data_IF_256146082991
#
_entry.id   IF_256146082991
#
_cell.length_a   1.000
_cell.length_b   1.000
_cell.length_c   1.000
_cell.angle_alpha   90.00
_cell.angle_beta   90.00
_cell.angle_gamma   90.00
#
_symmetry.space_group_name_H-M   'P 1'
#
loop_
_entity.id
_entity.type
_entity.pdbx_description
1 polymer ?
#
# COMPACT_ATOMS: atom_id res chain seq x y z
N UNK A 1 60.04 5.41 -25.56
CA UNK A 1 59.49 6.93 -25.89
C UNK A 1 58.48 6.80 -27.28
N UNK A 2 57.13 7.49 -27.01
CA UNK A 2 56.43 7.57 -28.10
C UNK A 2 56.08 7.53 -29.29
N UNK A 3 54.89 6.91 -29.74
CA UNK A 3 53.56 7.22 -30.02
C UNK A 3 52.96 6.79 -31.91
N UNK A 4 52.08 5.92 -31.37
CA UNK A 4 51.13 6.16 -32.68
C UNK A 4 51.48 5.41 -33.84
N UNK A 5 49.98 4.39 -34.58
CA UNK A 5 49.39 4.56 -35.75
C UNK A 5 48.07 4.05 -35.51
N UNK A 6 46.87 4.47 -35.92
CA UNK A 6 45.70 4.35 -36.10
C UNK A 6 46.10 4.77 -37.96
N UNK A 7 45.41 3.96 -38.78
CA UNK A 7 43.62 3.86 -38.89
C UNK A 7 43.17 3.43 -40.17
N UNK A 8 41.64 3.30 -40.46
CA UNK A 8 40.83 2.28 -41.07
C UNK A 8 41.03 1.68 -42.12
N UNK A 9 40.31 0.53 -42.10
CA UNK A 9 39.84 0.07 -43.12
C UNK A 9 38.55 -0.49 -43.40
N UNK A 10 37.91 0.34 -44.65
CA UNK A 10 36.23 0.06 -44.21
C UNK A 10 36.04 -0.30 -45.77
N UNK A 11 34.47 -1.16 -45.81
CA UNK A 11 34.18 -1.63 -47.00
C UNK A 11 34.90 -2.63 -48.13
N UNK A 12 34.40 -3.48 -48.15
CA UNK A 12 33.84 -4.78 -49.38
C UNK A 12 33.22 -6.18 -48.73
N UNK A 13 31.84 -5.67 -48.64
CA UNK A 13 30.70 -6.11 -50.20
C UNK A 13 31.25 -7.40 -50.12
N UNK A 14 30.55 -8.26 -50.29
CA UNK A 14 29.79 -9.31 -51.20
C UNK A 14 28.71 -10.53 -50.52
N UNK A 15 27.48 -10.29 -50.44
CA UNK A 15 26.59 -10.93 -51.08
C UNK A 15 26.28 -12.48 -51.15
N UNK A 16 24.94 -12.93 -50.55
CA UNK A 16 24.61 -14.32 -50.57
C UNK A 16 22.89 -13.87 -49.88
N UNK A 17 22.36 -13.34 -50.92
CA UNK A 17 20.94 -13.41 -50.97
C UNK A 17 20.13 -14.37 -50.57
N UNK A 18 19.50 -14.86 -49.39
CA UNK A 18 18.53 -16.12 -49.57
C UNK A 18 17.25 -15.62 -49.86
N UNK A 19 17.02 -15.55 -51.48
CA UNK A 19 15.70 -15.55 -51.39
C UNK A 19 14.47 -16.51 -50.34
N UNK A 20 13.40 -15.81 -49.81
CA UNK A 20 12.67 -16.27 -49.34
C UNK A 20 11.14 -15.07 -49.98
N UNK A 21 10.59 -15.59 -50.67
CA UNK A 21 9.34 -15.85 -50.96
C UNK A 21 8.71 -15.61 -50.42
N UNK A 22 7.88 -14.59 -49.37
CA UNK A 22 6.98 -14.96 -48.59
C UNK A 22 5.53 -14.49 -49.84
N UNK A 23 4.68 -15.53 -49.60
CA UNK A 23 3.49 -15.31 -50.26
C UNK A 23 2.49 -14.80 -49.23
N UNK A 24 2.09 -13.40 -49.80
CA UNK A 24 1.21 -12.91 -48.82
C UNK A 24 0.02 -13.77 -49.16
N UNK A 25 -0.87 -14.30 -48.43
CA UNK A 25 -2.30 -14.32 -48.86
C UNK A 25 -3.48 -12.62 -49.01
N UNK A 26 -3.91 -12.49 -50.30
CA UNK A 26 -4.85 -11.32 -49.89
C UNK A 26 -5.54 -11.43 -48.44
N UNK A 27 -5.36 -10.36 -47.63
CA UNK A 27 -6.54 -10.31 -46.95
C UNK A 27 -7.75 -9.56 -47.22
N UNK A 28 -8.78 -10.24 -46.80
CA UNK A 28 -10.12 -9.72 -47.37
C UNK A 28 -10.25 -8.93 -46.54
N UNK A 29 -10.36 -7.73 -46.96
CA UNK A 29 -11.35 -6.09 -46.75
C UNK A 29 -11.96 -6.66 -46.02
N UNK A 30 -12.76 -6.24 -44.68
CA UNK A 30 -14.47 -6.14 -44.34
C UNK A 30 -14.82 -4.99 -45.22
N UNK A 31 -15.98 -5.10 -45.78
CA UNK A 31 -17.09 -4.44 -46.50
C UNK A 31 -17.24 -3.26 -45.80
N UNK A 32 -17.68 -2.27 -45.99
CA UNK A 32 -18.31 -1.20 -45.03
C UNK A 32 -19.24 -1.30 -44.76
N UNK A 33 -19.44 -1.33 -43.88
CA UNK A 33 -21.12 -1.57 -43.50
C UNK A 33 -21.84 -0.29 -43.79
N UNK A 34 -23.07 -0.81 -44.35
CA UNK A 34 -24.18 0.32 -44.80
C UNK A 34 -24.34 1.50 -43.47
N UNK A 35 -24.34 2.57 -43.55
CA UNK A 35 -24.91 3.60 -42.72
C UNK A 35 -25.96 3.30 -42.77
N UNK A 36 -26.79 3.25 -41.54
CA UNK A 36 -27.98 3.39 -40.45
C UNK A 36 -28.33 4.08 -40.01
N UNK A 37 -29.31 5.14 -41.44
CA UNK A 37 -29.78 6.41 -40.78
C UNK A 37 -30.97 6.24 -39.83
N UNK A 38 -30.64 6.92 -38.43
CA UNK A 38 -31.72 6.96 -37.53
C UNK A 38 -32.95 7.00 -37.88
N UNK A 39 -34.16 7.11 -37.66
CA UNK A 39 -35.27 7.32 -37.56
C UNK A 39 -35.84 8.23 -36.79
N UNK A 40 -35.76 9.96 -37.24
CA UNK A 40 -36.08 10.45 -35.77
C UNK A 40 -37.55 10.03 -35.54
N UNK A 41 -37.95 9.22 -34.52
CA UNK A 41 -39.22 9.33 -33.90
C UNK A 41 -39.29 10.34 -32.77
N UNK A 42 -40.37 11.15 -33.45
CA UNK A 42 -41.51 11.93 -32.68
C UNK A 42 -41.51 11.61 -31.11
N UNK A 43 -41.22 11.80 -30.09
CA UNK A 43 -42.14 10.81 -29.02
C UNK A 43 -43.43 12.08 -28.26
N UNK A 44 -44.85 11.33 -28.55
CA UNK A 44 -45.72 11.73 -27.85
C UNK A 44 -45.46 11.75 -26.50
N UNK A 45 -45.99 12.44 -25.75
CA UNK A 45 -45.72 12.51 -24.04
C UNK A 45 -46.39 11.48 -23.46
N UNK A 46 -45.61 10.48 -22.98
CA UNK A 46 -45.99 9.47 -21.79
C UNK A 46 -46.26 9.12 -20.91
N UNK A 47 -47.46 8.85 -19.93
CA UNK A 47 -48.05 9.13 -18.77
C UNK A 47 -47.08 7.54 -18.05
N UNK A 48 -47.12 8.85 -16.75
CA UNK A 48 -46.08 7.69 -15.81
C UNK A 48 -46.24 6.85 -15.09
N UNK A 49 -45.74 5.57 -15.55
CA UNK A 49 -46.28 4.30 -15.11
C UNK A 49 -45.14 3.83 -14.24
N UNK A 50 -45.03 3.19 -12.86
CA UNK A 50 -44.13 3.01 -11.76
C UNK A 50 -43.05 1.78 -12.33
N UNK A 51 -42.28 1.84 -12.07
CA UNK A 51 -40.74 0.79 -12.76
C UNK A 51 -41.10 -0.74 -11.67
N UNK A 52 -41.39 -1.93 -11.94
CA UNK A 52 -41.09 -2.58 -10.88
C UNK A 52 -39.83 -3.33 -10.39
N UNK A 53 -39.56 -2.87 -9.11
CA UNK A 53 -38.32 -3.48 -8.81
C UNK A 53 -37.57 -5.15 -9.35
N UNK A 54 -36.76 -5.16 -10.00
CA UNK A 54 -35.89 -6.24 -10.16
C UNK A 54 -34.73 -6.45 -8.97
N UNK A 55 -34.90 -7.80 -8.15
CA UNK A 55 -33.91 -7.50 -7.19
C UNK A 55 -32.71 -7.75 -7.88
N UNK A 56 -31.75 -6.61 -7.24
CA UNK A 56 -30.34 -6.84 -7.44
C UNK A 56 -29.39 -7.95 -6.92
N UNK A 57 -28.46 -8.56 -7.29
CA UNK A 57 -27.13 -8.92 -6.80
C UNK A 57 -27.20 -8.70 -5.46
N UNK A 58 -27.08 -9.75 -4.77
CA UNK A 58 -26.21 -9.18 -2.78
C UNK A 58 -24.92 -9.46 -3.25
N UNK A 59 -23.87 -8.31 -3.08
CA UNK A 59 -22.40 -8.42 -2.84
C UNK A 59 -22.70 -8.74 -1.83
N UNK A 60 -22.14 -10.49 -1.39
CA UNK A 60 -22.08 -10.34 -0.29
C UNK A 60 -20.55 -9.86 0.52
N UNK A 61 -20.80 -8.79 1.06
CA UNK A 61 -19.68 -8.62 1.76
C UNK A 61 -19.20 -9.85 2.41
N UNK A 62 -17.44 -9.78 2.88
CA UNK A 62 -16.91 -10.65 3.12
C UNK A 62 -17.39 -10.59 5.01
N UNK A 63 -17.90 -11.03 5.38
CA UNK A 63 -17.61 -11.08 6.95
C UNK A 63 -16.70 -10.90 7.44
N UNK A 64 -16.03 -9.45 8.00
CA UNK A 64 -15.20 -9.34 9.08
C UNK A 64 -15.45 -10.22 10.39
N UNK A 65 -14.85 -11.10 10.84
CA UNK A 65 -14.50 -11.66 12.02
C UNK A 65 -14.94 -10.52 12.93
N UNK A 66 -16.34 -10.91 13.46
CA UNK A 66 -16.75 -10.22 15.01
C UNK A 66 -15.87 -10.02 16.34
N UNK A 67 -15.63 -9.05 16.56
CA UNK A 67 -14.60 -9.10 17.52
C UNK A 67 -14.49 -9.67 18.41
N UNK A 68 -13.90 -10.78 18.61
CA UNK A 68 -13.51 -11.94 19.62
C UNK A 68 -13.48 -11.44 21.18
N UNK A 69 -12.96 -10.01 21.47
CA UNK A 69 -13.07 -9.52 22.52
C UNK A 69 -13.99 -8.21 22.43
N UNK A 70 -14.81 -8.11 23.95
CA UNK A 70 -15.40 -6.90 23.89
C UNK A 70 -14.60 -5.41 23.79
N UNK A 71 -14.82 -4.66 23.36
CA UNK A 71 -14.06 -2.92 23.17
C UNK A 71 -13.82 -2.50 24.90
N UNK A 72 -12.24 -2.00 24.63
CA UNK A 72 -12.29 -1.85 25.90
C UNK A 72 -12.28 -0.44 25.87
N UNK A 73 -12.74 0.43 26.19
CA UNK A 73 -12.44 2.32 26.37
C UNK A 73 -12.00 2.38 27.70
N UNK A 74 -10.53 2.78 26.70
CA UNK A 74 -9.31 3.13 27.94
C UNK A 74 -8.96 4.34 27.67
N UNK A 75 -8.63 5.19 28.51
CA UNK A 75 -8.02 6.39 28.23
C UNK A 75 -6.50 6.29 28.62
N UNK A 76 -5.55 6.48 27.92
CA UNK A 76 -4.84 6.60 27.86
C UNK A 76 -3.92 5.20 28.50
N UNK A 77 -4.35 3.93 28.74
CA UNK A 77 -4.33 2.57 29.48
C UNK A 77 -3.43 1.85 28.18
N UNK A 78 -2.72 1.19 29.10
CA UNK A 78 -2.03 -0.20 28.39
C UNK A 78 -4.00 -1.52 28.36
N UNK A 79 -3.69 -1.72 26.74
CA UNK A 79 -4.81 -3.27 26.63
C UNK A 79 -4.01 -4.09 26.41
N UNK A 80 -4.10 -5.64 26.56
CA UNK A 80 -3.99 -5.94 26.12
C UNK A 80 -5.28 -7.42 25.97
N UNK A 81 -4.78 -7.87 24.49
CA UNK A 81 -5.50 -8.98 23.56
C UNK A 81 -4.62 -9.85 23.45
N UNK A 82 -5.00 -11.24 24.02
CA UNK A 82 -4.52 -12.55 23.85
C UNK A 82 -2.99 -12.34 24.19
N UNK A 83 -1.70 -12.42 23.43
CA UNK A 83 -0.17 -12.20 23.52
C UNK A 83 0.21 -10.64 23.74
N UNK A 84 -0.67 -9.58 22.65
CA UNK A 84 -0.14 -8.40 22.56
C UNK A 84 -0.70 -7.65 23.74
N UNK A 85 0.50 -6.85 24.04
CA UNK A 85 0.36 -5.73 25.40
C UNK A 85 0.33 -4.12 24.56
N UNK A 86 -0.26 -3.11 24.62
CA UNK A 86 0.11 -1.82 24.12
C UNK A 86 -0.24 -0.92 24.62
N UNK A 87 0.12 0.02 24.88
CA UNK A 87 -0.31 1.21 25.93
C UNK A 87 -0.76 2.50 24.53
N UNK A 88 -2.00 2.92 24.41
CA UNK A 88 -2.55 3.39 23.48
C UNK A 88 -2.29 5.03 23.50
N UNK A 89 -1.73 6.10 23.06
CA UNK A 89 -1.76 7.24 23.59
C UNK A 89 -3.25 7.65 23.28
N UNK A 90 -4.01 8.55 24.26
CA UNK A 90 -5.06 9.36 24.19
C UNK A 90 -5.51 9.99 23.15
N UNK A 91 -4.28 10.72 22.68
CA UNK A 91 -4.84 11.59 21.12
C UNK A 91 -4.63 10.91 19.86
N UNK A 92 -4.17 10.00 19.98
CA UNK A 92 -4.03 8.90 18.96
C UNK A 92 -5.08 7.93 18.64
N UNK A 93 -5.67 6.91 20.03
CA UNK A 93 -6.69 6.48 19.76
C UNK A 93 -7.56 6.48 21.49
N UNK A 94 -9.24 6.34 21.54
CA UNK A 94 -9.69 6.25 22.83
C UNK A 94 -10.16 4.92 23.00
N UNK A 95 -9.46 3.68 22.36
CA UNK A 95 -10.19 2.04 22.65
C UNK A 95 -9.64 1.72 21.27
N UNK A 96 -9.70 0.32 21.92
CA UNK A 96 -9.66 -0.86 20.42
C UNK A 96 -10.39 -2.17 20.56
N UNK A 97 -10.51 -3.22 19.67
CA UNK A 97 -11.16 -4.19 19.79
C UNK A 97 -9.81 -5.17 18.96
N UNK A 98 -9.70 -6.66 19.68
CA UNK A 98 -9.05 -7.92 19.62
C UNK A 98 -10.20 -8.80 18.62
N UNK A 99 -9.05 -9.59 17.71
CA UNK A 99 -10.26 -10.33 17.27
C UNK A 99 -8.93 -11.41 16.47
N UNK A 100 -8.90 -12.56 17.05
CA UNK A 100 -7.85 -13.88 15.81
C UNK A 100 -8.76 -14.15 14.85
N UNK A 101 -7.96 -13.91 13.68
CA UNK A 101 -8.26 -13.67 12.10
C UNK A 101 -7.72 -15.26 11.73
N UNK A 102 -8.93 -16.36 11.84
CA UNK A 102 -8.36 -17.61 10.85
C UNK A 102 -7.24 -17.73 9.94
N UNK A 103 -6.72 -18.97 10.19
CA UNK A 103 -5.69 -19.22 8.76
C UNK A 103 -6.96 -19.52 7.42
N UNK A 104 -6.21 -18.77 6.32
CA UNK A 104 -6.38 -18.91 4.88
C UNK A 104 -5.54 -19.14 4.47
N UNK A 105 -5.85 -20.67 3.69
CA UNK A 105 -4.41 -21.02 3.27
C UNK A 105 -5.02 -21.48 1.80
N UNK A 106 -6.52 -21.39 1.98
CA UNK A 106 -7.52 -22.16 0.71
C UNK A 106 -6.70 -21.61 -0.58
N UNK A 107 -7.11 -22.69 -1.98
CA UNK A 107 -6.66 -22.86 -3.09
C UNK A 107 -7.05 -21.35 -4.05
N UNK A 108 -8.32 -21.09 -3.61
CA UNK A 108 -9.39 -20.44 -4.25
C UNK A 108 -9.15 -18.96 -3.84
N UNK A 109 -8.38 -18.68 -2.59
CA UNK A 109 -7.92 -17.67 -2.06
C UNK A 109 -6.97 -16.75 -2.64
N UNK A 110 -7.35 -15.53 -2.87
CA UNK A 110 -5.94 -14.42 -4.05
C UNK A 110 -4.75 -14.68 -2.72
N UNK A 111 -3.73 -14.28 -3.60
CA UNK A 111 -2.37 -14.19 -2.84
C UNK A 111 -1.97 -13.55 -1.75
N UNK A 112 -2.80 -12.57 -1.58
CA UNK A 112 -2.65 -11.40 -0.89
C UNK A 112 -4.08 -11.86 0.54
N UNK A 113 -4.90 -12.25 0.79
CA UNK A 113 -5.62 -12.44 1.34
C UNK A 113 -5.38 -14.39 2.08
N UNK A 114 -4.48 -14.57 1.86
CA UNK A 114 -3.89 -15.90 2.58
C UNK A 114 -3.01 -15.20 3.82
N UNK A 115 -3.45 -16.21 4.93
CA UNK A 115 -2.47 -15.91 5.98
C UNK A 115 -2.48 -17.30 7.20
N UNK A 116 -1.78 -17.36 7.47
CA UNK A 116 -1.03 -18.54 8.85
C UNK A 116 -2.36 -18.50 9.85
N UNK A 117 -3.31 -17.45 9.90
CA UNK A 117 -3.85 -16.83 11.24
C UNK A 117 -3.18 -15.95 11.56
N UNK A 118 -3.89 -15.03 12.60
CA UNK A 118 -3.34 -14.01 13.22
C UNK A 118 -3.87 -12.98 14.25
N UNK A 119 -3.86 -12.37 15.06
CA UNK A 119 -4.66 -11.65 15.62
C UNK A 119 -4.14 -10.07 15.18
N UNK A 120 -5.26 -9.95 15.13
CA UNK A 120 -5.68 -8.01 14.53
C UNK A 120 -6.51 -7.33 15.67
N UNK A 121 -5.51 -6.46 16.54
CA UNK A 121 -6.29 -4.79 16.81
C UNK A 121 -6.60 -4.31 16.53
N UNK A 122 -7.76 -4.10 15.82
CA UNK A 122 -8.30 -2.33 15.58
C UNK A 122 -8.46 -1.42 16.45
N UNK A 123 -7.92 -0.72 15.64
CA UNK A 123 -8.26 0.95 16.42
C UNK A 123 -9.78 2.01 15.68
N UNK A 124 -10.28 1.31 14.53
CA UNK A 124 -11.36 1.78 13.76
C UNK A 124 -12.31 2.27 15.16
N UNK A 125 -13.17 2.88 14.61
CA UNK A 125 -14.09 3.99 15.13
C UNK A 125 -13.39 4.43 16.73
N UNK A 126 -12.35 4.38 16.87
CA UNK A 126 -12.05 4.65 18.56
C UNK A 126 -10.13 5.45 18.04
N UNK A 127 -9.97 5.27 16.59
CA UNK A 127 -8.58 6.65 16.19
C UNK A 127 -9.39 7.86 15.98
N UNK A 128 -7.94 8.68 16.15
CA UNK A 128 -8.06 9.90 16.43
C UNK A 128 -8.68 10.38 14.55
N UNK A 129 -8.87 9.78 13.40
CA UNK A 129 -8.77 10.13 12.01
C UNK A 129 -9.65 9.54 11.53
N UNK A 130 -10.94 10.02 11.00
CA UNK A 130 -11.84 8.86 9.89
C UNK A 130 -11.69 9.25 8.64
N UNK A 131 -13.04 8.11 7.94
CA UNK A 131 -12.67 8.41 6.60
C UNK A 131 -11.66 8.28 5.57
N UNK A 132 -10.50 7.62 6.12
CA UNK A 132 -8.96 6.88 5.49
C UNK A 132 -9.25 5.66 4.82
N UNK A 133 -8.74 5.76 3.64
CA UNK A 133 -8.72 4.18 2.65
C UNK A 133 -8.36 3.30 3.80
N UNK A 134 -7.24 3.41 4.52
CA UNK A 134 -6.83 1.95 5.45
C UNK A 134 -7.14 2.42 6.83
N UNK A 135 -7.56 1.32 7.12
CA UNK A 135 -8.53 1.03 8.63
C UNK A 135 -6.94 0.91 9.60
N UNK A 136 -7.03 1.59 10.62
CA UNK A 136 -6.17 1.62 11.79
C UNK A 136 -5.72 0.75 12.40
N UNK A 137 -4.89 -0.59 12.34
CA UNK A 137 -4.61 -1.41 12.91
C UNK A 137 -3.49 -2.03 13.44
N UNK A 138 -3.27 -2.78 14.13
CA UNK A 138 -1.83 -4.16 14.70
C UNK A 138 -2.19 -5.50 14.18
N UNK A 139 -1.20 -6.20 13.43
CA UNK A 139 -1.07 -7.40 13.34
C UNK A 139 -0.24 -7.87 13.48
N UNK A 140 -0.51 -9.25 14.18
CA UNK A 140 0.33 -10.12 15.11
C UNK A 140 0.56 -11.49 14.17
N UNK A 141 1.59 -11.45 13.30
CA UNK A 141 1.73 -12.96 12.39
C UNK A 141 2.40 -13.76 13.31
N UNK A 142 2.76 -15.54 13.00
CA UNK A 142 3.70 -16.26 13.41
C UNK A 142 4.52 -16.14 12.09
N UNK A 143 5.59 -15.72 12.24
CA UNK A 143 6.66 -14.87 11.37
C UNK A 143 7.10 -16.06 9.89
N UNK A 144 7.22 -16.96 10.81
CA UNK A 144 8.16 -18.61 9.64
C UNK A 144 6.69 -18.93 8.92
N UNK A 145 5.46 -19.13 9.24
CA UNK A 145 4.38 -19.70 8.98
C UNK A 145 3.40 -18.79 7.44
N UNK A 146 3.85 -17.32 7.95
CA UNK A 146 3.86 -16.41 7.00
C UNK A 146 4.26 -16.42 6.03
N UNK A 147 5.61 -16.31 6.35
CA UNK A 147 7.06 -16.61 5.47
C UNK A 147 6.53 -17.85 4.85
N UNK A 148 6.09 -19.09 5.10
CA UNK A 148 6.20 -20.23 3.84
C UNK A 148 4.70 -20.15 3.26
N UNK A 149 4.02 -19.48 3.87
CA UNK A 149 2.42 -19.62 3.30
C UNK A 149 2.29 -18.28 2.23
N UNK A 150 3.31 -17.25 2.21
CA UNK A 150 2.73 -16.00 1.57
C UNK A 150 4.17 -15.43 1.16
N UNK A 151 4.36 -15.44 -0.82
CA UNK A 151 5.69 -14.99 -1.07
C UNK A 151 5.94 -13.54 -0.87
N UNK A 152 4.86 -12.40 -0.61
CA UNK A 152 5.06 -11.30 -0.25
C UNK A 152 5.85 -11.13 1.65
N UNK A 153 5.38 -11.78 2.26
CA UNK A 153 5.53 -11.96 3.44
C UNK A 153 7.13 -12.41 4.03
N UNK A 154 7.45 -13.40 2.88
CA UNK A 154 9.13 -13.85 3.09
C UNK A 154 9.68 -12.96 2.70
N UNK A 155 9.56 -11.98 1.36
CA UNK A 155 10.13 -11.05 1.04
C UNK A 155 10.08 -9.81 1.81
N UNK A 156 9.02 -9.40 2.36
CA UNK A 156 9.01 -8.29 3.55
C UNK A 156 9.65 -8.84 4.27
N UNK A 157 9.71 -9.67 5.35
CA UNK A 157 10.44 -10.15 6.41
C UNK A 157 12.19 -10.25 5.93
N UNK A 158 12.32 -10.61 5.14
CA UNK A 158 13.76 -10.57 4.41
C UNK A 158 14.78 -9.63 4.02
N UNK A 159 13.47 -8.51 3.41
CA UNK A 159 13.93 -7.01 3.15
C UNK A 159 14.48 -6.19 4.33
N UNK A 160 13.23 -6.10 5.76
CA UNK A 160 13.13 -6.43 6.87
C UNK A 160 14.93 -6.27 7.63
N UNK A 161 15.37 -8.08 7.74
CA UNK A 161 16.33 -8.28 8.20
C UNK A 161 17.67 -7.36 7.61
N UNK A 162 17.43 -7.44 6.10
CA UNK A 162 18.54 -6.30 5.26
C UNK A 162 18.37 -5.64 6.06
N UNK A 163 17.44 -4.85 5.70
CA UNK A 163 17.81 -2.78 6.59
C UNK A 163 18.01 -2.99 8.02
N UNK A 164 17.90 -3.96 8.76
CA UNK A 164 18.45 -3.98 10.22
C UNK A 164 19.01 -4.62 10.49
N UNK A 165 20.30 -5.11 9.42
CA UNK A 165 21.63 -5.50 9.63
C UNK A 165 22.42 -3.57 9.33
N UNK A 166 22.08 -3.16 8.72
CA UNK A 166 22.91 -2.39 8.53
C UNK A 166 21.27 -0.74 8.31
N UNK A 167 20.97 -0.25 9.61
CA UNK A 167 19.85 0.94 9.43
C UNK A 167 20.52 2.35 8.13
N UNK A 168 21.80 2.12 8.62
CA UNK A 168 22.25 3.34 8.10
C UNK A 168 22.02 3.77 6.49
N UNK A 169 22.08 1.79 5.72
CA UNK A 169 22.27 2.19 4.72
C UNK A 169 20.21 1.72 3.95
N UNK A 170 19.79 2.94 4.38
CA UNK A 170 18.39 2.71 3.53
C UNK A 170 18.38 2.44 2.18
N UNK A 171 17.66 1.58 1.92
CA UNK A 171 17.36 1.06 0.60
C UNK A 171 16.70 1.23 -0.48
N UNK A 172 17.13 0.88 -1.88
CA UNK A 172 16.16 1.33 -2.73
C UNK A 172 14.77 1.59 -2.27
N UNK A 173 13.51 2.13 -2.76
CA UNK A 173 12.20 2.12 -2.48
C UNK A 173 11.64 0.82 -3.11
N UNK A 174 11.80 0.16 -4.22
CA UNK A 174 11.78 -1.32 -4.41
C UNK A 174 11.85 -2.34 -2.94
N UNK A 175 12.99 -2.19 -2.74
CA UNK A 175 13.61 -3.13 -1.71
C UNK A 175 13.06 -2.68 -0.05
N UNK A 176 12.26 -1.64 0.04
CA UNK A 176 11.72 -1.68 1.10
C UNK A 176 10.55 -2.71 1.61
N UNK A 177 10.69 -2.89 3.11
CA UNK A 177 9.90 -4.18 3.31
C UNK A 177 8.51 -3.19 3.62
N UNK A 178 7.47 -4.06 2.67
CA UNK A 178 6.00 -3.45 2.65
C UNK A 178 4.77 -4.76 3.25
N UNK A 179 3.77 -4.00 3.11
CA UNK A 179 2.78 -5.09 3.91
C UNK A 179 2.02 -5.94 3.25
N UNK A 180 2.48 -7.19 3.50
CA UNK A 180 2.03 -8.17 2.42
C UNK A 180 0.65 -8.76 1.83
N UNK A 181 -0.06 -8.38 2.86
CA UNK A 181 -1.74 -8.64 2.43
C UNK A 181 -1.85 -7.16 1.51
N UNK A 182 -1.07 -6.12 1.35
CA UNK A 182 -1.41 -5.18 0.31
C UNK A 182 -1.33 -5.25 -0.86
N UNK A 183 -2.05 -5.60 -1.84
CA UNK A 183 -1.54 -5.80 -3.30
C UNK A 183 -2.29 -4.96 -4.02
N UNK A 184 -0.77 -3.82 -3.90
CA UNK A 184 -0.15 -2.26 -4.40
C UNK A 184 1.34 -2.05 -4.33
N UNK A 185 1.37 -1.17 -4.90
CA UNK A 185 2.80 -0.58 -4.58
C UNK A 185 2.83 0.48 -3.73
N UNK A 186 3.94 0.26 -2.87
CA UNK A 186 4.46 1.55 -2.36
C UNK A 186 4.79 2.58 -3.69
N UNK A 187 4.14 3.96 -3.06
CA UNK A 187 4.65 4.79 -4.19
C UNK A 187 5.90 5.76 -3.53
N UNK A 188 5.95 6.14 -2.38
CA UNK A 188 7.07 6.76 -1.88
C UNK A 188 7.54 6.17 -0.42
N UNK A 189 8.55 6.18 0.43
CA UNK A 189 9.36 5.98 1.62
C UNK A 189 9.24 7.34 2.29
N UNK A 190 9.24 7.61 3.12
CA UNK A 190 9.60 8.95 3.84
C UNK A 190 9.97 8.82 5.56
N UNK A 191 10.37 9.64 6.06
CA UNK A 191 10.64 9.37 7.98
C UNK A 191 10.94 8.12 8.13
N UNK A 192 11.89 7.27 7.39
CA UNK A 192 12.29 5.89 7.93
C UNK A 192 13.05 6.28 8.85
N UNK A 193 13.02 5.35 9.58
CA UNK A 193 13.40 5.32 11.76
C UNK A 193 13.45 3.54 11.55
N UNK A 194 14.38 2.92 11.76
CA UNK A 194 14.28 2.09 12.64
C UNK A 194 13.72 2.11 13.98
N UNK A 195 13.46 1.35 14.36
CA UNK A 195 12.30 1.11 15.46
C UNK A 195 12.24 0.14 16.67
N UNK A 196 12.84 0.02 17.91
CA UNK A 196 12.04 -0.78 18.76
C UNK A 196 10.99 -0.92 19.26
N UNK A 197 10.23 -2.09 19.78
CA UNK A 197 9.62 -2.37 21.03
C UNK A 197 10.07 -2.91 22.09
N UNK A 198 9.29 -3.38 22.72
CA UNK A 198 9.44 -4.03 23.88
C UNK A 198 10.65 -5.51 24.36
N UNK A 199 10.02 -6.05 23.03
CA UNK A 199 11.01 -7.22 22.84
C UNK A 199 10.95 -7.96 21.11
N UNK A 200 11.44 -6.40 20.52
CA UNK A 200 11.49 -6.47 18.91
C UNK A 200 12.13 -5.01 18.85
N UNK A 201 12.26 -5.43 17.18
CA UNK A 201 13.11 -3.94 16.23
C UNK A 201 12.10 -4.19 14.84
N UNK A 202 12.13 -3.37 13.98
CA UNK A 202 11.64 -2.95 12.97
C UNK A 202 11.93 -1.54 12.03
N UNK A 203 11.17 -1.41 11.13
CA UNK A 203 11.37 -0.16 10.47
C UNK A 203 9.79 0.47 10.84
N UNK A 204 9.69 1.98 11.15
CA UNK A 204 8.39 2.92 10.38
C UNK A 204 9.03 3.80 9.55
N UNK A 205 8.00 4.03 8.89
CA UNK A 205 8.26 4.80 7.61
C UNK A 205 6.28 5.55 7.10
N UNK A 206 6.86 6.91 6.41
CA UNK A 206 5.42 7.22 5.77
C UNK A 206 5.47 6.64 4.55
N UNK A 207 3.91 6.63 3.90
CA UNK A 207 3.63 5.77 2.81
C UNK A 207 2.50 6.15 1.88
N UNK A 208 2.28 5.36 0.82
CA UNK A 208 0.63 5.35 0.15
C UNK A 208 1.08 4.25 -0.61
N UNK A 209 0.43 3.74 -0.77
CA UNK A 209 -0.38 2.32 -1.96
C UNK A 209 -1.37 2.77 -2.80
N UNK A 210 -0.73 2.33 -4.40
CA UNK A 210 -1.91 2.30 -5.26
C UNK A 210 -1.06 1.40 -6.45
N UNK A 211 -2.19 1.37 -7.38
CA UNK A 211 -1.90 0.28 -8.42
C UNK A 211 -2.20 1.43 -9.39
N UNK A 212 -2.67 2.66 -9.90
CA UNK A 212 -2.61 3.22 -11.01
C UNK A 212 -2.11 4.91 -10.40
N UNK A 213 -2.22 5.66 -11.21
CA UNK A 213 -2.29 7.46 -11.34
C UNK A 213 -3.18 7.85 -10.20
N UNK A 214 -1.91 8.41 -9.27
CA UNK A 214 -2.65 8.75 -7.73
C UNK A 214 -1.86 10.31 -7.49
N UNK A 215 -2.48 11.08 -6.95
CA UNK A 215 -1.61 12.19 -6.30
C UNK A 215 -1.44 11.73 -4.94
N UNK A 216 -0.24 11.94 -4.21
CA UNK A 216 0.11 12.00 -2.48
C UNK A 216 -1.09 12.76 -2.16
N UNK A 217 -1.79 12.38 -1.22
CA UNK A 217 -2.70 12.58 -0.17
C UNK A 217 -3.22 12.17 1.02
N UNK A 218 -4.16 13.10 1.82
CA UNK A 218 -4.30 12.92 3.01
C UNK A 218 -5.38 11.29 3.07
N UNK A 219 -6.07 11.10 2.57
CA UNK A 219 -6.64 10.18 2.60
C UNK A 219 -6.44 8.96 2.23
N UNK A 220 -4.89 8.61 1.60
CA UNK A 220 -4.76 7.18 1.74
C UNK A 220 -3.06 7.18 2.34
N UNK A 221 -2.71 8.64 3.01
CA UNK A 221 -1.27 8.59 4.01
C UNK A 221 -1.11 7.76 5.45
N UNK A 222 -0.08 6.52 5.27
CA UNK A 222 -0.03 6.47 6.80
C UNK A 222 1.34 6.40 6.72
N UNK A 223 1.05 6.30 8.27
CA UNK A 223 2.43 5.32 9.06
C UNK A 223 2.04 4.05 9.09
N UNK A 224 3.32 3.68 8.69
CA UNK A 224 3.66 2.09 8.29
C UNK A 224 4.81 1.56 9.23
N UNK A 225 4.26 0.66 10.14
CA UNK A 225 5.46 0.19 11.21
C UNK A 225 5.41 -1.31 10.65
N UNK A 226 6.73 -1.81 10.11
CA UNK A 226 7.22 -4.09 9.59
C UNK A 226 8.14 -3.70 11.11
N UNK A 227 7.84 -5.31 11.60
CA UNK A 227 9.25 -5.20 12.63
C UNK A 227 9.31 -7.15 12.91
N UNK A 228 9.59 -7.53 14.16
CA UNK A 228 9.92 -8.97 14.24
C UNK A 228 10.43 -8.40 15.87
N UNK A 229 9.94 -10.07 16.54
CA UNK A 229 10.26 -10.13 17.93
C UNK A 229 11.55 -10.76 17.58
N UNK A 230 12.39 -10.18 19.14
CA UNK A 230 13.92 -10.22 19.22
C UNK A 230 14.10 -12.05 18.96
N UNK A 231 13.05 -13.24 19.37
CA UNK A 231 13.05 -14.21 19.25
C UNK A 231 12.74 -14.69 17.37
N UNK A 232 12.67 -14.15 17.00
CA UNK A 232 12.19 -14.45 15.15
C UNK A 232 10.50 -14.78 15.21
N UNK A 233 10.33 -14.83 16.15
CA UNK A 233 8.91 -15.75 15.61
C UNK A 233 7.41 -15.28 15.53
N UNK A 234 7.32 -13.93 15.89
CA UNK A 234 6.39 -12.94 15.24
C UNK A 234 6.36 -11.70 14.46
N UNK A 235 6.00 -11.95 13.25
CA UNK A 235 6.03 -10.61 12.68
C UNK A 235 4.77 -9.92 12.91
N UNK A 236 4.99 -8.55 13.18
CA UNK A 236 4.29 -7.06 13.33
C UNK A 236 3.94 -6.45 12.34
N UNK A 237 2.93 -5.80 11.75
CA UNK A 237 2.31 -4.97 10.90
C UNK A 237 1.65 -3.94 11.51
N UNK A 238 2.01 -2.53 11.58
CA UNK A 238 1.10 -1.72 12.13
C UNK A 238 0.61 -0.62 11.02
N UNK A 239 -0.60 -0.39 11.11
CA UNK A 239 -1.01 1.06 9.74
C UNK A 239 -1.90 1.99 10.47
N UNK A 240 -1.29 2.82 10.24
CA UNK A 240 -1.90 3.74 11.46
C UNK A 240 -2.30 5.27 10.22
N UNK A 241 -3.24 5.51 10.01
CA UNK A 241 -2.97 6.81 9.20
C UNK A 241 -3.33 8.09 9.67
N UNK A 242 -2.53 8.76 9.18
CA UNK A 242 -1.60 10.16 9.62
C UNK A 242 -2.43 11.21 7.93
N UNK A 243 -2.06 12.49 8.15
CA UNK A 243 -2.21 13.70 7.69
C UNK A 243 -1.02 14.53 7.71
N UNK A 244 -0.81 14.98 6.70
CA UNK A 244 0.23 16.24 6.68
C UNK A 244 0.06 17.40 5.67
N UNK A 245 0.20 18.74 6.32
CA UNK A 245 -0.49 20.07 6.04
C UNK A 245 -0.08 20.35 4.48
N UNK A 246 1.05 19.55 4.07
CA UNK A 246 1.58 20.20 2.58
C UNK A 246 0.88 18.63 1.47
N UNK A 247 0.55 18.16 1.73
CA UNK A 247 -0.74 17.13 0.91
C UNK A 247 -1.67 17.58 0.90
N UNK A 248 -2.27 17.17 -0.72
CA UNK A 248 -3.78 17.47 -1.04
C UNK A 248 -4.47 16.75 -0.22
N UNK A 249 -5.87 16.72 0.16
CA UNK A 249 -6.83 16.01 0.69
C UNK A 249 -7.00 14.49 0.14
N UNK A 250 -7.39 14.46 -1.20
CA UNK A 250 -7.87 13.36 -2.11
C UNK A 250 -6.45 13.05 -2.81
N UNK A 251 -6.85 11.97 -3.92
CA UNK A 251 -5.93 11.69 -4.55
C UNK A 251 -6.66 11.76 -5.98
N UNK A 252 -7.13 12.74 -6.55
CA UNK A 252 -7.74 13.17 -7.52
C UNK A 252 -6.71 13.47 -8.15
N UNK A 253 -6.09 13.88 -9.28
CA UNK A 253 -5.49 14.19 -9.92
C UNK A 253 -5.62 15.94 -10.18
N UNK A 254 -6.50 16.57 -10.21
CA UNK A 254 -6.89 18.00 -9.85
C UNK A 254 -7.34 18.07 -8.37
N UNK A 255 -6.90 17.77 -7.54
CA UNK A 255 -7.05 18.21 -6.26
C UNK A 255 -6.16 19.16 -5.57
N UNK A 256 -6.81 20.38 -5.18
CA UNK A 256 -6.03 21.60 -4.70
C UNK A 256 -4.94 20.92 -3.89
N UNK A 257 -3.71 21.39 -4.38
CA UNK A 257 -2.17 20.93 -3.49
C UNK A 257 -2.25 22.10 -2.74
N UNK A 258 -2.26 22.52 -1.35
CA UNK A 258 -1.80 23.19 -0.15
C UNK A 258 -0.76 23.97 -0.09
N UNK A 259 -0.43 24.71 0.33
CA UNK A 259 0.75 26.12 0.02
C UNK A 259 1.85 25.42 0.76
N UNK A 260 3.17 25.06 -0.42
CA UNK A 260 4.50 24.45 -0.25
C UNK A 260 3.93 22.86 -0.67
N UNK A 261 3.11 22.62 -0.99
CA UNK A 261 2.78 21.11 -1.90
C UNK A 261 3.51 21.09 -3.27
N UNK A 262 3.38 19.78 -3.91
CA UNK A 262 3.91 19.24 -4.49
C UNK A 262 3.00 19.20 -5.94
N UNK A 263 2.67 20.07 -6.69
CA UNK A 263 1.38 19.51 -7.92
C UNK A 263 1.68 18.31 -8.67
N UNK A 264 0.87 17.28 -8.94
CA UNK A 264 0.98 16.01 -9.54
C UNK A 264 1.58 16.63 -10.76
N UNK A 265 2.12 16.10 -12.01
CA UNK A 265 2.64 16.64 -13.32
C UNK A 265 1.84 15.97 -14.42
N UNK A 266 1.12 16.86 -15.47
CA UNK A 266 0.59 16.97 -16.01
C UNK A 266 1.22 16.06 -17.44
N UNK A 267 2.61 15.50 -17.17
CA UNK A 267 3.20 15.06 -18.07
C UNK A 267 3.69 13.42 -17.91
N UNK A 268 2.93 12.52 -17.08
CA UNK A 268 2.35 11.58 -16.69
C UNK A 268 3.91 10.74 -15.71
N UNK A 269 4.93 11.45 -15.68
CA UNK A 269 5.95 11.07 -15.02
C UNK A 269 5.78 10.90 -13.20
N UNK A 270 5.17 10.08 -13.08
CA UNK A 270 5.07 9.68 -11.50
C UNK A 270 6.13 9.58 -10.47
N UNK A 271 7.30 8.55 -10.99
CA UNK A 271 8.77 8.45 -10.24
C UNK A 271 9.29 10.27 -9.86
N UNK A 272 9.70 10.65 -10.37
CA UNK A 272 10.13 11.74 -9.90
C UNK A 272 9.35 12.84 -8.97
N UNK A 273 7.77 12.95 -9.24
CA UNK A 273 6.92 13.41 -8.70
C UNK A 273 6.81 12.51 -7.22
N UNK A 274 6.81 11.40 -6.96
CA UNK A 274 6.79 10.39 -5.66
C UNK A 274 8.22 10.75 -4.99
N UNK A 275 9.43 10.94 -5.84
CA UNK A 275 10.55 11.43 -5.12
C UNK A 275 10.63 12.85 -4.85
N UNK A 276 10.02 13.83 -5.37
CA UNK A 276 9.87 14.92 -4.72
C UNK A 276 8.66 15.36 -3.23
N UNK A 277 7.52 14.32 -3.20
CA UNK A 277 6.86 13.94 -1.92
C UNK A 277 8.00 13.55 -1.10
N UNK A 278 8.64 12.44 -1.01
CA UNK A 278 9.47 11.90 -0.10
C UNK A 278 10.39 13.05 0.71
N UNK A 279 11.18 13.75 -0.51
CA UNK A 279 11.84 14.93 0.09
C UNK A 279 10.86 15.85 0.84
N UNK A 280 9.95 16.00 -0.16
CA UNK A 280 9.19 17.15 1.06
C UNK A 280 9.09 16.53 2.57
N UNK A 281 8.68 15.31 2.57
CA UNK A 281 8.25 15.01 3.91
C UNK A 281 9.04 14.75 4.98
N UNK A 282 10.74 14.47 3.90
CA UNK A 282 11.44 14.26 4.68
C UNK A 282 11.99 15.27 5.71
N UNK A 283 11.55 16.64 5.29
CA UNK A 283 11.83 17.98 6.02
C UNK A 283 10.86 18.10 6.83
N UNK A 284 10.04 17.39 6.91
CA UNK A 284 8.44 17.73 7.76
C UNK A 284 8.67 17.59 9.02
N UNK A 285 8.54 18.44 10.46
CA UNK A 285 8.76 17.81 11.66
C UNK A 285 7.89 16.70 11.98
N UNK A 286 8.31 16.12 12.60
CA UNK A 286 7.62 15.12 13.41
C UNK A 286 6.26 15.14 13.98
N UNK A 287 6.15 16.51 14.59
CA UNK A 287 4.88 17.17 15.26
C UNK A 287 4.35 17.65 13.98
N UNK A 288 4.14 17.98 13.02
CA UNK A 288 3.46 18.83 11.99
C UNK A 288 2.76 17.58 11.47
N UNK A 289 2.52 16.05 11.30
CA UNK A 289 2.05 15.18 11.01
C UNK A 289 0.61 15.16 12.03
N UNK A 290 -0.38 14.72 11.84
CA UNK A 290 -1.59 14.19 12.85
C UNK A 290 -2.19 12.92 12.43
N UNK A 291 -1.96 12.33 13.13
CA UNK A 291 -0.99 12.18 14.91
C UNK A 291 0.28 12.15 14.29
N UNK A 292 0.75 13.17 15.62
CA UNK A 292 2.52 13.04 15.32
C UNK A 292 3.50 11.91 15.32
N UNK A 293 4.16 12.21 14.68
CA UNK A 293 4.99 11.33 14.55
C UNK A 293 5.84 10.33 16.43
N UNK A 294 5.48 11.40 16.95
CA UNK A 294 6.52 11.30 18.34
C UNK A 294 5.45 10.08 18.78
N UNK A 295 4.43 10.46 19.06
CA UNK A 295 2.74 9.63 19.45
C UNK A 295 2.90 8.31 19.13
N UNK A 296 2.82 8.54 17.85
CA UNK A 296 2.87 6.86 16.92
C UNK A 296 3.78 5.93 17.58
N UNK A 297 5.09 6.52 16.94
CA UNK A 297 6.53 6.19 17.75
C UNK A 297 6.12 5.38 19.15
N UNK A 298 5.67 6.42 20.29
CA UNK A 298 5.66 5.71 21.64
C UNK A 298 4.48 4.57 21.55
N UNK A 299 3.87 4.61 20.91
CA UNK A 299 2.81 3.61 21.11
C UNK A 299 3.47 2.33 20.26
N UNK A 300 4.67 2.13 19.36
CA UNK A 300 5.27 1.30 18.76
C UNK A 300 6.22 0.69 19.94
N UNK A 301 6.77 1.54 20.50
CA UNK A 301 7.64 1.58 21.37
C UNK A 301 7.07 0.81 22.80
N UNK A 302 5.65 1.10 22.95
CA UNK A 302 4.80 -0.03 23.92
C UNK A 302 4.74 -0.66 23.91
N UNK A 303 4.64 -1.71 22.62
CA UNK A 303 4.09 -2.78 22.00
C UNK A 303 5.01 -4.01 22.69
N UNK A 304 4.56 -5.22 23.37
CA UNK A 304 5.13 -6.17 24.11
C UNK A 304 4.29 -7.35 23.72
N UNK A 305 5.06 -8.39 22.71
CA UNK A 305 4.07 -9.69 22.36
C UNK A 305 4.84 -10.51 23.21
N UNK A 306 3.62 -11.19 24.18
CA UNK A 306 4.06 -12.54 24.95
C UNK A 306 4.45 -13.89 23.82
N UNK A 307 5.15 -14.71 24.64
CA UNK A 307 5.60 -15.76 23.73
C UNK A 307 4.55 -16.83 23.74
#
# INVERSE_FOLDING_TARGET
MKKTILPLTLLALTALACNMTVSFAPTSQPEPEPTRVSPTLTLPAAPTQAVPTQPQPTSEVPNLPEPTVPPQPLSGSTITFHRLTVTLPQTVANGASGSEIPRNDSPEAAQWQKTPGHLQVSLDGYYALQGKTNQPAIYVFPALEYAELAPAAFESIHRLRNYLYDPNNVPALDQMPGVPFMNAKILFAAQILPLSFQNGTGVRYITEYAQGPVQANNTDLFYNYIGVTDDGNDYVVVILPITSPVLAESGDLNAPVPSGGVPYPDNGRADPYFIAISDLLNVQPGGSFSPSLDMLDSLIQSISIAP
#
